data_IF_739525884101
#
_entry.id   IF_739525884101
#
_cell.length_a   1.000
_cell.length_b   1.000
_cell.length_c   1.000
_cell.angle_alpha   90.00
_cell.angle_beta   90.00
_cell.angle_gamma   90.00
#
_symmetry.space_group_name_H-M   'P 1'
#
loop_
_entity.id
_entity.type
_entity.pdbx_description
1 polymer ?
#
# COMPACT_ATOMS: atom_id res chain seq x y z
N UNK A 1 -15.62 12.12 -9.14
CA UNK A 1 -17.07 11.39 -9.45
C UNK A 1 -17.57 10.92 -8.17
N UNK A 2 -18.95 10.82 -8.11
CA UNK A 2 -19.63 10.01 -6.95
C UNK A 2 -20.00 8.78 -7.29
N UNK A 3 -19.56 7.75 -6.47
CA UNK A 3 -20.14 6.58 -6.76
C UNK A 3 -21.49 6.01 -6.11
N UNK A 4 -22.72 6.02 -6.63
CA UNK A 4 -23.91 5.56 -5.95
C UNK A 4 -24.19 3.75 -5.55
N UNK A 5 -24.49 3.46 -4.94
CA UNK A 5 -25.42 1.68 -4.62
C UNK A 5 -25.35 1.47 -5.74
N UNK A 6 -25.02 -0.15 -6.17
CA UNK A 6 -25.39 -0.75 -7.42
C UNK A 6 -24.37 0.10 -8.39
N UNK A 7 -23.85 0.69 -8.17
CA UNK A 7 -22.54 0.86 -9.64
C UNK A 7 -21.75 0.33 -9.84
N UNK A 8 -21.46 -0.49 -11.30
CA UNK A 8 -20.03 -1.09 -11.56
C UNK A 8 -19.26 -0.63 -11.49
N UNK A 9 -18.12 -1.05 -11.69
CA UNK A 9 -16.93 -0.37 -11.97
C UNK A 9 -15.75 -1.72 -12.82
N UNK A 10 -15.99 -0.95 -13.38
CA UNK A 10 -15.17 -2.36 -14.75
C UNK A 10 -13.84 -1.31 -15.16
N UNK A 11 -12.63 -1.63 -15.14
CA UNK A 11 -11.30 -1.37 -15.37
C UNK A 11 -10.79 -2.44 -16.25
N UNK A 12 -10.30 -1.90 -17.39
CA UNK A 12 -9.65 -2.48 -18.70
C UNK A 12 -8.34 -3.19 -18.31
N UNK A 13 -7.53 -3.39 -19.57
CA UNK A 13 -6.75 -4.26 -19.40
C UNK A 13 -4.94 -3.42 -19.31
N UNK A 14 -5.38 -2.01 -19.37
CA UNK A 14 -4.14 -1.30 -19.47
C UNK A 14 -4.47 0.14 -17.85
N UNK A 15 -5.42 -0.05 -17.07
CA UNK A 15 -6.33 0.50 -16.01
C UNK A 15 -6.16 0.50 -15.37
N UNK A 16 -6.26 1.47 -14.40
CA UNK A 16 -6.32 1.07 -12.46
C UNK A 16 -7.71 2.47 -11.89
N UNK A 17 -8.23 1.74 -11.39
CA UNK A 17 -9.32 2.72 -9.89
C UNK A 17 -9.31 2.88 -8.74
N UNK A 18 -8.85 3.62 -8.01
CA UNK A 18 -9.51 3.67 -6.49
C UNK A 18 -10.22 4.35 -6.59
N UNK A 19 -11.20 3.80 -5.79
CA UNK A 19 -12.34 3.97 -5.16
C UNK A 19 -12.41 4.21 -3.59
N UNK A 20 -12.13 5.74 -2.67
CA UNK A 20 -12.27 5.98 -1.96
C UNK A 20 -13.52 6.07 -0.73
N UNK A 21 -13.92 5.32 -0.25
CA UNK A 21 -15.35 5.51 0.48
C UNK A 21 -15.78 6.44 1.44
N UNK A 22 -16.77 6.84 2.41
CA UNK A 22 -17.14 7.82 2.95
C UNK A 22 -16.71 7.77 4.45
N UNK A 23 -16.23 6.74 4.67
CA UNK A 23 -15.53 6.03 6.20
C UNK A 23 -13.83 5.98 5.93
N UNK A 24 -13.13 6.68 4.57
CA UNK A 24 -11.75 6.54 4.84
C UNK A 24 -11.62 5.09 4.16
N UNK A 25 -12.20 4.12 4.22
CA UNK A 25 -11.48 2.74 3.50
C UNK A 25 -11.31 3.20 2.09
N UNK A 26 -10.64 2.53 1.47
CA UNK A 26 -10.61 2.20 -0.30
C UNK A 26 -11.06 0.75 -1.16
N UNK A 27 -10.95 0.86 -2.14
CA UNK A 27 -10.57 -0.59 -2.95
C UNK A 27 -9.65 0.47 -4.35
N UNK A 28 -8.54 -0.08 -4.68
CA UNK A 28 -7.74 -0.58 -5.75
C UNK A 28 -7.80 -1.66 -6.23
N UNK A 29 -8.34 -1.26 -7.65
CA UNK A 29 -9.01 -2.23 -9.20
C UNK A 29 -7.81 -2.02 -9.91
N UNK A 30 -7.04 -3.24 -9.64
CA UNK A 30 -6.07 -3.65 -10.75
C UNK A 30 -6.57 -3.91 -12.33
N UNK A 31 -5.73 -4.04 -12.85
CA UNK A 31 -6.21 -4.17 -14.90
C UNK A 31 -7.46 -5.62 -14.78
N UNK A 32 -8.37 -5.38 -15.71
CA UNK A 32 -9.39 -6.23 -15.71
C UNK A 32 -10.16 -6.43 -14.63
N UNK A 33 -10.22 -5.94 -13.39
CA UNK A 33 -11.12 -5.79 -12.48
C UNK A 33 -12.44 -5.46 -12.20
N UNK A 34 -13.68 -5.94 -12.10
CA UNK A 34 -14.94 -5.75 -11.68
C UNK A 34 -15.25 -5.73 -10.84
N UNK A 35 -15.79 -4.67 -10.02
CA UNK A 35 -16.30 -4.83 -8.43
C UNK A 35 -17.44 -4.10 -8.49
N UNK A 36 -18.81 -4.33 -7.86
CA UNK A 36 -20.18 -3.91 -7.93
C UNK A 36 -19.98 -3.55 -6.62
N UNK A 37 -20.52 -2.37 -6.27
CA UNK A 37 -21.20 -1.44 -4.91
C UNK A 37 -22.05 -1.95 -4.50
N UNK A 38 -22.42 -2.83 -3.31
CA UNK A 38 -24.04 -3.07 -2.96
C UNK A 38 -24.20 -2.72 -1.73
N UNK A 39 -23.49 -1.55 -1.24
CA UNK A 39 -23.91 -1.16 -0.11
C UNK A 39 -23.28 0.19 0.46
N UNK A 40 -23.41 0.84 0.66
CA UNK A 40 -22.71 2.37 1.41
C UNK A 40 -23.45 2.52 2.54
N UNK A 41 -23.83 2.51 3.53
CA UNK A 41 -24.68 2.91 4.48
C UNK A 41 -23.74 3.68 5.96
N UNK A 42 -24.21 4.89 6.46
CA UNK A 42 -23.15 5.30 7.73
C UNK A 42 -24.95 5.60 8.66
N UNK A 43 -24.04 5.67 10.11
CA UNK A 43 -25.84 5.43 11.10
C UNK A 43 -26.05 7.40 10.95
N UNK A 44 -27.47 7.19 10.61
CA UNK A 44 -28.32 8.63 10.33
C UNK A 44 -27.74 9.59 11.31
N UNK A 45 -27.43 9.45 12.53
CA UNK A 45 -27.11 9.98 13.66
C UNK A 45 -26.32 9.65 14.58
N UNK A 46 -25.38 10.75 15.10
CA UNK A 46 -23.99 10.80 15.92
C UNK A 46 -24.13 9.58 16.83
N UNK A 47 -25.03 9.41 17.51
CA UNK A 47 -25.25 8.51 18.29
C UNK A 47 -25.91 6.90 18.11
N UNK A 48 -25.87 6.98 16.54
CA UNK A 48 -26.05 5.69 16.52
C UNK A 48 -25.20 4.49 16.26
N UNK A 49 -25.74 3.68 16.95
CA UNK A 49 -25.11 2.38 17.28
C UNK A 49 -24.64 1.50 16.22
N UNK A 50 -25.55 1.55 14.93
CA UNK A 50 -25.18 0.83 13.88
C UNK A 50 -23.78 1.30 13.47
N UNK A 51 -23.48 -0.01 12.58
CA UNK A 51 -21.95 0.19 11.98
C UNK A 51 -21.82 0.94 10.59
N UNK A 52 -20.80 1.69 10.45
CA UNK A 52 -20.46 2.06 8.97
C UNK A 52 -20.71 0.62 8.33
N UNK A 53 -21.14 0.73 6.76
CA UNK A 53 -21.68 -0.26 6.09
C UNK A 53 -21.15 -0.04 4.93
N UNK A 54 -20.17 -1.20 4.56
CA UNK A 54 -19.50 -1.36 3.28
C UNK A 54 -19.72 -2.55 2.26
N UNK A 55 -20.35 -2.73 1.74
CA UNK A 55 -20.40 -4.37 0.81
C UNK A 55 -20.38 -3.91 -0.47
N UNK A 56 -19.14 -4.99 -1.02
CA UNK A 56 -18.78 -5.22 -2.50
C UNK A 56 -19.29 -6.66 -2.99
N UNK A 57 -19.43 -6.55 -4.37
CA UNK A 57 -19.47 -7.30 -4.21
C UNK A 57 -18.38 -7.59 -6.00
N UNK A 58 -16.99 -8.22 -5.74
CA UNK A 58 -16.22 -8.37 -6.61
C UNK A 58 -16.13 -9.66 -7.76
N UNK A 59 -16.45 -9.21 -8.83
CA UNK A 59 -16.80 -10.06 -9.72
C UNK A 59 -15.90 -10.94 -10.74
N UNK A 60 -14.68 -10.19 -10.80
CA UNK A 60 -13.83 -10.66 -11.48
C UNK A 60 -11.92 -9.85 -11.37
N UNK A 61 -11.23 -10.45 -11.29
CA UNK A 61 -10.06 -9.43 -10.98
C UNK A 61 -9.28 -9.61 -9.60
N UNK A 62 -8.57 -8.70 -10.10
CA UNK A 62 -7.85 -8.41 -8.30
C UNK A 62 -8.30 -7.49 -7.63
N UNK A 63 -8.39 -7.19 -6.40
CA UNK A 63 -8.56 -6.04 -5.77
C UNK A 63 -7.61 -6.15 -3.96
N UNK A 64 -7.09 -4.70 -4.14
CA UNK A 64 -6.51 -4.56 -2.87
C UNK A 64 -7.69 -3.34 -1.80
N UNK A 65 -7.30 -3.70 -0.58
CA UNK A 65 -8.45 -3.22 0.10
C UNK A 65 -7.48 -2.62 1.21
N UNK A 66 -8.27 -1.37 1.63
CA UNK A 66 -7.76 -0.69 2.99
C UNK A 66 -9.17 -0.58 3.44
N UNK A 67 -9.26 -1.12 5.32
CA UNK A 67 -9.71 -0.62 6.12
C UNK A 67 -9.35 0.80 7.18
N UNK A 68 -9.75 1.75 7.19
CA UNK A 68 -9.66 2.55 7.58
C UNK A 68 -9.90 2.18 9.48
N UNK A 69 -9.36 2.91 10.63
CA UNK A 69 -9.80 3.04 12.02
C UNK A 69 -11.00 3.69 12.52
N UNK A 70 -12.20 3.56 12.57
CA UNK A 70 -12.92 4.52 13.09
C UNK A 70 -13.47 4.33 14.59
N UNK A 71 -12.92 5.10 15.50
CA UNK A 71 -13.23 5.36 17.40
C UNK A 71 -14.48 5.56 17.16
N UNK A 72 -15.47 6.26 16.40
CA UNK A 72 -16.86 6.73 16.61
C UNK A 72 -17.84 5.89 16.70
N UNK A 73 -17.37 4.62 15.42
CA UNK A 73 -18.43 3.91 14.37
C UNK A 73 -17.58 2.30 14.66
N UNK A 74 -18.32 1.52 14.50
CA UNK A 74 -17.49 -0.19 14.19
C UNK A 74 -17.99 -0.13 12.84
N UNK A 75 -17.24 -0.89 12.10
CA UNK A 75 -16.99 -1.07 10.66
C UNK A 75 -17.58 -2.91 10.47
N UNK A 76 -18.72 -2.43 9.56
CA UNK A 76 -19.00 -3.61 8.60
C UNK A 76 -18.61 -3.60 7.08
N UNK A 77 -17.29 -4.06 7.32
CA UNK A 77 -16.74 -4.37 5.52
C UNK A 77 -16.74 -5.67 4.81
N UNK A 78 -17.65 -5.77 3.64
CA UNK A 78 -17.84 -6.87 3.28
C UNK A 78 -17.27 -6.92 2.10
N UNK A 79 -16.60 -7.92 1.30
CA UNK A 79 -16.52 -8.28 0.14
C UNK A 79 -17.28 -9.70 0.04
N UNK A 80 -17.81 -9.74 -1.27
CA UNK A 80 -18.56 -10.81 -1.75
C UNK A 80 -17.86 -11.12 -2.68
N UNK A 81 -17.77 -12.52 -3.07
CA UNK A 81 -17.41 -13.23 -4.56
C UNK A 81 -18.00 -14.07 -5.14
N UNK A 82 -18.21 -15.01 -6.20
CA UNK A 82 -18.68 -16.08 -6.50
C UNK A 82 -18.74 -17.13 -5.47
N UNK A 83 -17.51 -17.39 -4.51
CA UNK A 83 -17.15 -18.30 -4.08
C UNK A 83 -17.63 -18.06 -2.46
N UNK A 84 -17.44 -16.84 -2.05
CA UNK A 84 -17.52 -16.83 -0.41
C UNK A 84 -17.87 -15.20 -0.11
N UNK A 85 -18.34 -14.94 0.96
CA UNK A 85 -17.94 -13.41 1.30
C UNK A 85 -17.39 -13.25 2.48
N UNK A 86 -16.47 -11.93 2.80
CA UNK A 86 -15.25 -12.28 3.72
C UNK A 86 -15.70 -11.13 4.25
N UNK A 87 -15.50 -11.17 5.38
CA UNK A 87 -15.78 -9.68 6.65
C UNK A 87 -14.77 -9.37 6.81
N UNK A 88 -13.98 -8.34 7.13
CA UNK A 88 -12.32 -7.73 6.84
C UNK A 88 -12.50 -6.53 8.65
N UNK A 89 -11.91 -7.22 9.03
CA UNK A 89 -11.77 -6.32 10.20
C UNK A 89 -11.41 -4.88 9.65
N UNK A 90 -11.99 -3.86 11.18
CA UNK A 90 -11.11 -2.23 10.72
C UNK A 90 -9.17 -1.91 11.05
N UNK A 91 -8.73 -1.06 10.24
CA UNK A 91 -7.04 -1.03 10.50
C UNK A 91 -7.02 -1.76 9.81
N UNK A 92 -7.31 -2.55 8.74
CA UNK A 92 -6.94 -3.99 7.92
C UNK A 92 -6.36 -3.19 6.94
N UNK A 93 -5.35 -4.56 6.24
CA UNK A 93 -4.95 -4.42 4.78
C UNK A 93 -5.39 -5.86 3.84
N UNK A 94 -6.21 -5.88 3.26
CA UNK A 94 -6.36 -7.07 2.45
C UNK A 94 -6.11 -7.02 0.82
N UNK A 95 -6.23 -8.40 0.21
CA UNK A 95 -6.18 -8.06 -1.10
C UNK A 95 -7.03 -9.46 -1.62
N UNK A 96 -8.22 -9.22 -2.73
CA UNK A 96 -8.76 -10.27 -3.27
C UNK A 96 -8.89 -10.85 -5.06
N UNK A 97 -8.55 -12.11 -5.29
CA UNK A 97 -8.07 -12.21 -6.68
C UNK A 97 -9.96 -13.30 -6.73
N UNK A 98 -10.29 -12.89 -7.55
CA UNK A 98 -11.52 -13.50 -8.33
C UNK A 98 -11.13 -14.13 -9.69
N UNK A 99 -10.83 -15.55 -9.73
CA UNK A 99 -11.20 -16.34 -11.17
C UNK A 99 -12.58 -17.26 -11.38
N UNK A 100 -12.82 -17.71 -12.42
CA UNK A 100 -13.76 -18.14 -12.43
C UNK A 100 -13.99 -19.33 -11.94
N UNK A 101 -13.10 -20.17 -11.72
CA UNK A 101 -12.89 -21.28 -10.87
C UNK A 101 -12.87 -21.01 -9.60
N UNK A 102 -12.41 -20.00 -8.48
CA UNK A 102 -11.93 -19.85 -7.27
C UNK A 102 -11.59 -18.32 -6.90
N UNK A 103 -11.74 -17.96 -5.80
CA UNK A 103 -11.37 -16.65 -5.44
C UNK A 103 -9.80 -17.37 -4.14
N UNK A 104 -8.98 -16.29 -4.01
CA UNK A 104 -7.90 -16.32 -3.03
C UNK A 104 -8.24 -15.00 -2.57
N UNK A 105 -8.13 -15.01 -0.99
CA UNK A 105 -7.96 -14.35 -0.23
C UNK A 105 -6.60 -14.36 0.82
N UNK A 106 -6.47 -12.85 0.59
CA UNK A 106 -5.31 -12.47 1.84
C UNK A 106 -5.19 -11.37 2.13
N UNK A 107 -4.73 -11.50 3.78
CA UNK A 107 -4.40 -10.72 4.69
C UNK A 107 -2.95 -10.05 5.18
N UNK A 108 -3.08 -9.15 4.64
CA UNK A 108 -1.49 -8.55 4.89
C UNK A 108 -1.67 -7.65 6.45
N UNK A 109 -3.06 -7.34 7.01
CA UNK A 109 -2.96 -6.46 8.20
C UNK A 109 -4.42 -6.69 8.96
N UNK A 110 -4.74 -6.75 9.85
CA UNK A 110 -6.16 -7.08 10.51
C UNK A 110 -6.61 -8.76 10.62
N UNK A 111 -7.61 -8.67 10.44
CA UNK A 111 -8.12 -10.59 10.53
C UNK A 111 -9.30 -10.30 9.23
N UNK A 112 -9.68 -11.20 8.14
CA UNK A 112 -10.64 -11.37 8.10
C UNK A 112 -11.57 -12.85 8.38
N UNK A 113 -12.61 -12.75 8.46
CA UNK A 113 -13.29 -13.77 8.59
C UNK A 113 -14.33 -14.28 6.82
N UNK A 114 -13.85 -15.50 6.72
CA UNK A 114 -13.80 -15.86 5.00
C UNK A 114 -15.31 -16.81 5.60
N UNK A 115 -16.62 -17.18 5.03
CA UNK A 115 -17.76 -17.88 4.73
C UNK A 115 -18.27 -18.20 3.85
N UNK A 116 -18.38 -19.38 3.54
CA UNK A 116 -18.09 -19.88 1.97
C UNK A 116 -19.81 -20.83 2.36
N UNK A 117 -20.58 -21.63 1.30
CA UNK A 117 -21.60 -21.85 1.22
C UNK A 117 -21.65 -23.22 2.26
N UNK A 118 -20.26 -23.56 2.81
CA UNK A 118 -20.06 -25.01 3.29
C UNK A 118 -18.91 -24.95 4.26
N UNK A 119 -18.65 -23.68 4.93
CA UNK A 119 -18.06 -24.01 5.66
C UNK A 119 -17.59 -21.92 6.05
N UNK A 120 -16.69 -21.86 7.16
CA UNK A 120 -15.81 -20.82 7.61
C UNK A 120 -14.70 -20.88 8.13
N UNK A 121 -13.87 -19.73 7.51
CA UNK A 121 -12.37 -19.98 8.16
C UNK A 121 -12.15 -18.83 8.33
N UNK A 122 -11.19 -18.68 9.39
CA UNK A 122 -10.16 -17.25 10.09
C UNK A 122 -8.78 -17.10 9.50
N UNK A 123 -8.76 -15.85 9.00
CA UNK A 123 -7.21 -15.63 8.43
C UNK A 123 -6.75 -14.59 8.94
N UNK A 124 -5.58 -14.50 9.63
CA UNK A 124 -4.82 -14.31 10.59
C UNK A 124 -3.89 -13.55 9.35
N UNK A 125 -3.39 -12.21 9.99
CA UNK A 125 -2.13 -10.88 9.44
C UNK A 125 -1.03 -12.59 8.89
N UNK A 126 -0.76 -12.23 7.74
CA UNK A 126 0.02 -12.95 7.06
C UNK A 126 -0.11 -14.33 6.37
N UNK A 127 -1.84 -13.99 6.19
CA UNK A 127 -1.86 -15.53 5.74
C UNK A 127 -2.70 -15.18 4.55
N UNK A 128 -3.36 -17.00 3.44
CA UNK A 128 -3.82 -16.38 2.60
C UNK A 128 -4.72 -17.65 2.42
N UNK A 129 -5.86 -17.79 1.68
CA UNK A 129 -6.80 -19.24 1.56
C UNK A 129 -7.25 -18.91 0.42
N UNK A 130 -7.49 -20.20 -0.41
CA UNK A 130 -8.34 -20.08 -1.64
C UNK A 130 -9.77 -20.84 -1.30
N UNK A 131 -10.66 -19.86 -1.93
CA UNK A 131 -11.79 -20.79 -2.24
C UNK A 131 -12.61 -21.10 -3.38
N UNK A 132 -13.24 -22.27 -2.81
CA UNK A 132 -13.38 -22.93 -4.39
C UNK A 132 -15.24 -23.23 -4.39
N UNK A 133 -16.19 -22.53 -5.36
CA UNK A 133 -17.22 -23.07 -5.17
C UNK A 133 -17.93 -24.13 -4.76
N UNK A 134 -19.36 -24.17 -3.64
CA UNK A 134 -19.63 -25.21 -3.19
C UNK A 134 -18.41 -25.96 -2.05
N UNK A 135 -17.35 -25.45 -2.19
CA UNK A 135 -16.70 -25.97 -0.81
C UNK A 135 -16.20 -25.59 0.30
N UNK A 136 -15.78 -25.77 1.87
CA UNK A 136 -15.31 -25.05 2.08
C UNK A 136 -14.34 -24.05 2.27
N UNK A 137 -13.96 -23.64 2.60
CA UNK A 137 -12.57 -22.37 2.91
C UNK A 137 -11.56 -23.44 2.62
N UNK A 138 -10.25 -23.70 2.12
CA UNK A 138 -9.46 -24.27 2.35
C UNK A 138 -8.69 -24.11 3.53
N UNK A 139 -7.42 -24.60 3.61
CA UNK A 139 -6.88 -24.29 5.00
C UNK A 139 -5.93 -22.84 4.58
N UNK A 140 -5.60 -22.04 5.99
CA UNK A 140 -4.95 -20.97 5.33
C UNK A 140 -3.30 -21.15 5.42
N UNK A 141 -2.70 -20.77 4.57
CA UNK A 141 -1.32 -21.57 4.47
C UNK A 141 -0.28 -19.52 4.45
N UNK A 142 0.44 -19.56 5.11
CA UNK A 142 1.23 -18.40 5.21
C UNK A 142 1.47 -18.11 3.82
N UNK A 143 0.84 -16.45 3.92
CA UNK A 143 1.51 -15.60 2.70
C UNK A 143 3.09 -15.98 2.86
N UNK A 144 4.33 -15.45 1.73
CA UNK A 144 5.17 -14.82 2.05
C UNK A 144 5.74 -13.97 3.35
N UNK A 145 6.74 -14.46 3.87
CA UNK A 145 7.83 -13.47 4.42
C UNK A 145 7.58 -12.51 4.55
N UNK A 146 7.73 -11.58 5.41
CA UNK A 146 7.65 -9.97 5.55
C UNK A 146 8.85 -9.87 5.99
N UNK A 147 9.60 -9.05 4.94
CA UNK A 147 11.40 -8.72 5.94
C UNK A 147 11.49 -7.46 6.22
N UNK A 148 9.95 -6.88 6.38
CA UNK A 148 9.99 -5.19 6.95
C UNK A 148 9.79 -5.75 8.25
N UNK A 149 10.31 -4.90 9.69
CA UNK A 149 10.12 -5.16 10.78
C UNK A 149 9.04 -3.60 10.96
N UNK A 150 7.82 -3.24 11.96
CA UNK A 150 7.25 -2.00 12.17
C UNK A 150 6.88 -1.56 11.46
N UNK A 151 6.46 -2.14 10.13
CA UNK A 151 5.70 -1.94 9.00
C UNK A 151 4.51 -1.10 8.95
N UNK A 152 3.63 -1.00 10.06
CA UNK A 152 2.69 -0.74 10.49
C UNK A 152 2.75 0.69 11.62
N UNK A 153 4.14 0.79 11.70
CA UNK A 153 4.26 1.49 12.82
C UNK A 153 3.72 2.37 13.97
N UNK A 154 3.14 0.59 14.61
CA UNK A 154 3.11 0.46 16.29
C UNK A 154 3.74 1.03 17.18
N UNK A 155 4.68 0.85 16.64
CA UNK A 155 5.61 1.11 17.96
C UNK A 155 6.63 2.79 17.24
N UNK A 156 7.74 3.30 18.30
CA UNK A 156 7.94 4.35 18.03
C UNK A 156 8.97 3.95 16.83
N UNK A 157 9.41 5.07 15.71
CA UNK A 157 10.35 5.13 15.13
C UNK A 157 11.57 4.46 15.07
N UNK A 158 12.40 5.00 16.33
CA UNK A 158 13.48 4.42 16.77
C UNK A 158 13.63 2.77 17.14
N UNK A 159 12.64 2.07 16.55
CA UNK A 159 12.28 1.14 17.29
C UNK A 159 11.88 0.10 15.55
N UNK A 160 12.89 -0.21 14.83
CA UNK A 160 12.90 -0.57 13.82
C UNK A 160 13.24 -0.27 12.65
N UNK A 161 13.40 1.48 12.74
CA UNK A 161 13.74 2.47 12.01
C UNK A 161 14.94 3.39 12.35
N UNK A 162 15.65 3.85 11.36
CA UNK A 162 16.81 5.08 11.89
C UNK A 162 16.04 6.22 10.69
N UNK A 163 15.86 7.15 11.49
CA UNK A 163 15.48 8.65 10.92
C UNK A 163 16.57 9.06 10.66
N UNK A 164 16.75 10.12 9.39
CA UNK A 164 18.08 11.04 8.84
C UNK A 164 17.86 12.17 7.83
N UNK A 165 18.54 13.03 8.22
CA UNK A 165 17.90 13.91 6.66
C UNK A 165 19.42 13.38 5.95
N UNK A 166 19.43 14.28 4.85
CA UNK A 166 20.60 14.44 3.77
C UNK A 166 20.22 15.21 2.72
N UNK A 167 21.44 16.03 2.96
CA UNK A 167 21.39 17.62 2.39
C UNK A 167 21.49 17.35 0.99
N UNK A 168 22.61 16.34 0.31
CA UNK A 168 23.05 16.17 -0.81
C UNK A 168 24.55 17.35 -0.76
N UNK A 169 24.72 17.54 -1.78
CA UNK A 169 25.95 18.09 -2.20
C UNK A 169 25.83 19.67 -2.16
N UNK A 170 24.91 20.29 -2.77
CA UNK A 170 24.53 21.52 -3.46
C UNK A 170 24.22 22.63 -2.19
N UNK A 171 24.11 21.74 -0.76
CA UNK A 171 24.25 22.48 0.67
C UNK A 171 22.30 23.03 1.28
N UNK A 172 22.09 22.29 1.96
CA UNK A 172 20.99 23.27 2.88
C UNK A 172 20.95 23.22 4.23
N UNK A 173 20.56 24.30 4.92
CA UNK A 173 20.47 24.40 6.58
C UNK A 173 18.95 23.92 7.62
N UNK A 174 17.66 24.27 6.71
CA UNK A 174 16.50 23.38 6.80
C UNK A 174 16.60 22.02 6.54
N UNK A 175 16.50 21.41 7.77
CA UNK A 175 16.33 19.54 7.44
C UNK A 175 14.30 19.53 7.47
N UNK A 176 14.09 18.37 6.83
CA UNK A 176 12.76 17.74 7.04
C UNK A 176 12.52 17.09 8.14
N UNK A 177 11.62 16.27 8.49
CA UNK A 177 11.13 15.81 9.71
C UNK A 177 9.96 14.21 9.40
N UNK A 178 9.93 13.25 10.28
CA UNK A 178 9.29 12.34 9.78
C UNK A 178 8.68 11.86 11.29
N UNK A 179 7.36 11.82 11.49
CA UNK A 179 6.30 11.77 12.41
C UNK A 179 5.65 10.67 12.70
N UNK A 180 5.00 10.42 13.63
CA UNK A 180 3.90 8.57 13.17
C UNK A 180 2.76 9.77 13.37
N UNK A 181 1.89 9.81 12.71
CA UNK A 181 0.65 10.57 12.36
C UNK A 181 -0.97 9.41 12.42
N UNK A 182 -1.97 10.17 13.03
CA UNK A 182 -3.11 9.31 12.38
C UNK A 182 -3.68 10.35 11.50
N UNK A 183 -4.02 10.04 10.04
CA UNK A 183 -4.35 10.56 9.06
C UNK A 183 -5.51 9.95 8.51
N UNK A 184 -6.78 10.54 8.57
CA UNK A 184 -8.24 9.53 8.36
C UNK A 184 -8.08 8.32 8.46
N UNK A 185 -8.11 8.35 9.93
CA UNK A 185 -8.23 6.70 10.49
C UNK A 185 -6.98 5.78 9.98
N UNK A 186 -5.80 6.42 9.53
CA UNK A 186 -4.61 5.35 9.35
C UNK A 186 -3.73 6.11 10.04
N UNK A 187 -2.92 4.65 10.80
CA UNK A 187 -1.61 5.51 11.38
C UNK A 187 -0.58 5.25 10.40
N UNK A 188 0.31 6.65 10.19
CA UNK A 188 0.98 6.52 8.75
C UNK A 188 2.89 7.34 9.50
N UNK A 189 3.61 7.43 9.25
CA UNK A 189 4.51 8.36 8.89
C UNK A 189 4.47 9.60 7.90
N UNK A 190 4.69 10.34 8.43
CA UNK A 190 4.23 11.57 7.50
C UNK A 190 6.20 12.48 7.79
N UNK A 191 6.35 12.63 6.81
CA UNK A 191 7.18 13.42 5.95
C UNK A 191 7.11 14.48 5.38
N UNK A 192 7.48 15.38 6.38
CA UNK A 192 7.19 17.33 6.30
C UNK A 192 8.77 17.96 6.08
N UNK A 193 8.49 19.61 4.86
CA UNK A 193 9.44 20.38 4.96
C UNK A 193 9.10 20.99 4.09
N UNK A 194 8.98 22.39 4.58
CA UNK A 194 8.77 23.82 4.45
C UNK A 194 10.45 24.83 4.47
N UNK A 195 10.56 26.01 3.89
CA UNK A 195 11.43 26.80 3.82
C UNK A 195 12.55 26.27 3.55
N UNK A 196 12.53 25.05 2.73
CA UNK A 196 14.07 24.57 1.68
C UNK A 196 14.23 25.51 0.73
N UNK A 197 14.18 26.87 0.34
CA UNK A 197 14.05 27.93 -0.79
C UNK A 197 14.82 27.36 -1.78
N UNK A 198 14.21 26.51 -2.28
CA UNK A 198 14.85 25.54 -3.61
C UNK A 198 15.88 24.29 -3.45
N UNK A 199 16.57 24.82 -2.38
CA UNK A 199 17.75 23.25 -2.09
C UNK A 199 17.16 22.23 -1.73
N UNK A 200 18.27 21.05 -2.26
CA UNK A 200 17.35 19.38 -1.79
C UNK A 200 17.58 19.13 -0.29
N UNK A 201 17.15 18.50 -0.30
CA UNK A 201 17.12 17.33 0.79
C UNK A 201 16.35 15.95 1.43
N UNK A 202 16.63 15.29 1.58
CA UNK A 202 16.21 13.69 1.84
C UNK A 202 15.86 13.60 3.31
N UNK A 203 14.29 13.35 3.65
CA UNK A 203 14.28 13.03 5.19
C UNK A 203 13.97 11.47 4.86
N UNK A 204 14.67 10.79 5.61
CA UNK A 204 14.30 9.41 5.34
C UNK A 204 14.90 8.28 6.52
N UNK A 205 13.55 7.44 6.36
CA UNK A 205 13.23 6.38 7.08
C UNK A 205 13.80 4.90 6.33
N UNK A 206 15.10 4.31 7.37
CA UNK A 206 15.76 3.41 6.38
C UNK A 206 15.53 2.06 7.51
N UNK A 207 15.52 1.21 7.18
CA UNK A 207 15.60 -0.21 7.80
C UNK A 207 16.64 -1.49 7.49
N UNK A 208 17.84 -1.54 8.03
CA UNK A 208 18.77 -2.06 7.54
C UNK A 208 18.12 -3.93 7.83
N UNK A 209 18.02 -4.61 6.48
CA UNK A 209 17.18 -6.04 6.72
C UNK A 209 18.95 -6.37 6.46
N UNK A 210 19.75 -7.22 5.70
CA UNK A 210 20.81 -7.65 5.55
C UNK A 210 20.15 -9.22 5.38
N UNK A 211 19.45 -9.70 4.77
CA UNK A 211 19.00 -10.77 5.11
C UNK A 211 18.84 -12.11 3.64
N UNK A 212 19.25 -12.87 3.90
CA UNK A 212 19.14 -13.98 2.17
C UNK A 212 18.13 -14.27 1.91
N UNK A 213 17.68 -14.12 1.00
CA UNK A 213 16.62 -14.56 0.24
C UNK A 213 16.27 -15.97 0.26
N UNK A 214 14.78 -16.73 0.66
CA UNK A 214 15.19 -18.28 0.55
C UNK A 214 14.89 -18.73 -0.76
N UNK A 215 15.56 -19.77 -0.84
CA UNK A 215 15.97 -20.19 -2.13
C UNK A 215 15.13 -21.82 -2.62
N UNK A 216 14.68 -22.15 -3.19
CA UNK A 216 13.85 -21.24 -4.87
C UNK A 216 12.71 -19.71 -3.96
N UNK A 217 13.11 -18.95 -4.54
CA UNK A 217 12.21 -17.80 -4.25
C UNK A 217 11.12 -17.71 -5.65
N UNK A 218 9.81 -17.65 -5.48
CA UNK A 218 8.86 -16.92 -7.01
C UNK A 218 8.36 -16.14 -6.91
N UNK A 219 8.76 -14.88 -5.52
CA UNK A 219 8.39 -13.86 -5.52
C UNK A 219 8.61 -12.39 -4.77
N UNK A 220 8.89 -11.37 -5.09
CA UNK A 220 9.52 -10.47 -4.40
C UNK A 220 8.87 -9.33 -4.78
N UNK A 221 8.20 -8.92 -3.99
CA UNK A 221 7.03 -7.50 -3.81
C UNK A 221 7.34 -6.48 -3.00
N UNK A 222 7.35 -4.85 -3.27
CA UNK A 222 7.12 -4.16 -2.16
C UNK A 222 5.65 -3.61 -2.50
N UNK A 223 4.95 -3.44 -1.07
CA UNK A 223 4.04 -2.82 -0.64
C UNK A 223 3.97 -1.32 0.09
N UNK A 224 2.96 -0.57 -0.08
CA UNK A 224 2.89 0.47 0.61
C UNK A 224 1.67 1.36 0.46
N UNK A 225 1.20 1.58 0.98
CA UNK A 225 -0.25 3.07 0.87
C UNK A 225 0.61 4.15 1.48
N UNK A 226 0.90 5.26 0.05
CA UNK A 226 1.20 6.49 -0.14
C UNK A 226 0.25 7.27 0.06
N UNK A 227 0.66 8.24 0.17
CA UNK A 227 -0.13 9.90 -0.27
C UNK A 227 0.83 11.22 -0.30
N UNK A 228 0.41 11.83 -1.32
CA UNK A 228 1.19 13.26 -1.25
C UNK A 228 0.61 14.66 -1.12
N UNK A 229 0.05 15.38 -0.03
CA UNK A 229 -0.35 16.29 0.17
C UNK A 229 -0.02 17.54 -0.39
N UNK A 230 1.74 17.44 -0.61
CA UNK A 230 2.37 18.58 -1.10
C UNK A 230 3.73 18.62 -1.59
N UNK A 231 3.97 19.25 -3.10
CA UNK A 231 5.16 19.25 -3.46
C UNK A 231 5.65 20.47 -4.07
N UNK A 232 6.64 21.09 -3.86
CA UNK A 232 6.90 22.09 -4.49
C UNK A 232 7.76 21.96 -6.24
N UNK A 233 8.41 21.38 -5.99
CA UNK A 233 9.21 20.47 -6.85
C UNK A 233 7.94 19.85 -7.90
N UNK A 234 8.36 20.52 -8.94
CA UNK A 234 7.66 19.83 -10.25
C UNK A 234 8.30 17.88 -10.52
N UNK A 235 7.21 16.89 -10.63
CA UNK A 235 7.90 15.31 -11.52
C UNK A 235 9.02 15.26 -10.04
N UNK A 236 9.53 14.61 -10.75
CA UNK A 236 10.90 13.91 -10.48
C UNK A 236 12.64 14.89 -10.10
N UNK A 237 12.20 16.05 -10.54
CA UNK A 237 13.43 16.95 -10.64
C UNK A 237 14.27 16.90 -11.76
N UNK A 238 15.34 17.52 -12.06
CA UNK A 238 16.46 17.71 -13.43
C UNK A 238 16.51 16.26 -13.72
N UNK A 239 16.89 15.24 -12.67
CA UNK A 239 17.30 14.13 -12.74
C UNK A 239 16.62 13.07 -12.85
N UNK A 240 15.26 13.00 -12.32
CA UNK A 240 14.54 12.55 -11.73
C UNK A 240 14.51 11.55 -10.76
N UNK A 241 15.31 11.97 -9.79
CA UNK A 241 15.81 11.67 -8.64
C UNK A 241 15.02 11.88 -7.49
N UNK A 242 14.27 12.88 -7.57
CA UNK A 242 13.63 13.92 -6.32
C UNK A 242 12.16 14.07 -6.17
N UNK A 243 11.45 13.39 -5.50
CA UNK A 243 10.11 12.95 -5.78
C UNK A 243 9.75 13.12 -3.96
N UNK A 244 8.19 13.94 -3.75
CA UNK A 244 7.64 13.96 -2.55
C UNK A 244 7.81 12.68 -1.96
N UNK A 245 7.92 11.64 -2.18
CA UNK A 245 7.81 10.20 -1.72
C UNK A 245 8.54 9.48 -2.54
N UNK A 246 9.74 8.74 -2.01
CA UNK A 246 10.26 7.51 -2.49
C UNK A 246 10.53 6.16 -1.79
N UNK A 247 10.28 4.91 -2.73
CA UNK A 247 10.94 3.84 -1.80
C UNK A 247 12.12 3.39 -3.04
N UNK A 248 13.12 3.00 -2.06
CA UNK A 248 13.79 2.86 -2.50
C UNK A 248 13.95 1.18 -1.83
N UNK A 249 14.85 0.25 -2.57
CA UNK A 249 15.06 -0.79 -2.04
C UNK A 249 17.08 -1.47 -2.44
N UNK A 250 17.34 -1.37 -1.38
CA UNK A 250 19.02 -1.95 -1.79
C UNK A 250 19.33 -3.68 -1.55
N UNK A 251 19.48 -4.44 -2.81
CA UNK A 251 20.13 -5.53 -2.43
C UNK A 251 21.57 -5.96 -3.29
N UNK A 252 21.65 -7.54 -3.03
CA UNK A 252 22.61 -8.28 -3.76
C UNK A 252 22.59 -8.87 -4.32
N UNK A 253 23.17 -9.40 -5.19
CA UNK A 253 23.47 -10.56 -6.64
C UNK A 253 24.42 -11.75 -5.73
N UNK A 254 24.51 -13.10 -6.04
CA UNK A 254 24.89 -13.75 -6.01
C UNK A 254 26.53 -13.97 -5.50
N UNK A 255 26.73 -12.60 -6.54
CA UNK A 255 28.42 -12.53 -6.57
C UNK A 255 28.69 -11.17 -5.60
N UNK A 256 27.81 -10.56 -4.79
CA UNK A 256 28.31 -9.60 -3.86
C UNK A 256 28.23 -8.46 -4.69
N UNK A 257 27.41 -8.49 -5.64
CA UNK A 257 27.29 -7.09 -6.60
C UNK A 257 25.84 -6.15 -5.96
N UNK A 258 26.30 -4.78 -5.57
CA UNK A 258 25.14 -4.37 -5.07
C UNK A 258 24.40 -3.14 -6.10
N UNK A 259 23.15 -3.42 -5.68
CA UNK A 259 21.98 -2.77 -7.13
C UNK A 259 20.62 -2.77 -6.35
N UNK A 260 20.23 -1.15 -6.78
CA UNK A 260 18.92 -0.43 -6.34
C UNK A 260 17.66 -0.63 -6.84
N UNK A 261 16.86 -0.61 -6.73
CA UNK A 261 15.02 -0.68 -7.34
C UNK A 261 14.86 0.74 -6.58
N UNK A 262 14.23 1.66 -7.17
CA UNK A 262 14.01 2.77 -6.94
C UNK A 262 12.18 3.22 -7.76
N UNK A 263 11.79 3.38 -6.51
CA UNK A 263 10.14 4.19 -6.86
C UNK A 263 9.78 5.35 -6.29
N UNK A 264 9.67 6.24 -7.02
CA UNK A 264 9.00 7.68 -6.87
C UNK A 264 7.33 8.22 -6.96
N UNK A 265 6.91 8.66 -6.15
CA UNK A 265 5.34 9.43 -6.24
C UNK A 265 5.28 10.81 -6.16
N UNK A 266 4.19 11.03 -7.40
CA UNK A 266 4.36 12.82 -7.12
C UNK A 266 2.77 12.90 -7.49
N UNK A 267 2.23 14.17 -7.92
CA UNK A 267 0.79 14.70 -8.40
C UNK A 267 1.09 15.08 -9.16
N UNK A 268 1.64 16.59 -9.34
CA UNK A 268 2.15 17.34 -10.43
C UNK A 268 3.11 17.67 -11.34
N UNK A 269 3.50 17.63 -12.37
CA UNK A 269 4.42 17.54 -13.13
C UNK A 269 4.09 18.94 -13.88
N UNK A 270 3.96 20.21 -13.55
CA UNK A 270 3.60 21.65 -14.29
C UNK A 270 4.99 21.90 -15.37
N UNK A 271 5.66 21.16 -14.77
CA UNK A 271 7.07 21.82 -15.80
C UNK A 271 8.12 20.71 -16.58
N UNK A 272 7.12 19.59 -16.94
CA UNK A 272 6.91 18.68 -17.63
C UNK A 272 8.59 18.14 -17.59
N UNK A 273 9.26 17.78 -16.40
CA UNK A 273 10.57 17.17 -15.48
C UNK A 273 10.25 15.79 -15.63
N UNK A 274 11.56 15.33 -15.78
CA UNK A 274 11.93 13.80 -16.21
C UNK A 274 10.93 12.92 -14.92
N UNK A 275 10.13 12.03 -15.06
CA UNK A 275 9.59 11.06 -14.69
C UNK A 275 10.06 9.77 -14.41
N UNK A 276 10.92 9.30 -15.20
CA UNK A 276 11.21 8.11 -15.44
C UNK A 276 11.11 7.18 -14.14
N UNK A 277 11.37 7.00 -13.16
CA UNK A 277 11.29 6.58 -11.98
C UNK A 277 9.82 6.54 -10.84
N UNK A 278 9.09 7.51 -11.73
CA UNK A 278 7.80 8.26 -11.13
C UNK A 278 6.68 7.85 -11.15
N UNK A 279 5.57 7.54 -10.42
CA UNK A 279 4.22 7.18 -10.74
C UNK A 279 3.41 8.54 -10.09
N UNK A 280 2.32 9.14 -10.61
CA UNK A 280 1.97 9.79 -10.83
C UNK A 280 0.37 9.64 -10.32
N UNK A 281 0.36 10.25 -8.57
CA UNK A 281 -0.98 9.34 -7.85
C UNK A 281 -1.83 10.49 -7.84
N UNK A 282 -2.73 10.57 -7.33
CA UNK A 282 -4.21 11.23 -7.10
C UNK A 282 -3.75 12.15 -5.72
N UNK A 283 -3.84 13.92 -6.12
CA UNK A 283 -3.46 14.73 -5.24
C UNK A 283 -4.00 14.10 -3.47
N UNK A 284 -3.59 14.59 -2.68
CA UNK A 284 -3.80 13.99 -0.90
C UNK A 284 -5.24 13.45 -1.32
N UNK A 285 -4.79 11.98 -1.76
CA UNK A 285 -5.09 10.90 -1.39
C UNK A 285 -4.57 9.84 -1.30
N UNK A 286 -4.71 8.77 -0.13
CA UNK A 286 -4.42 7.33 -0.08
C UNK A 286 -4.51 6.64 -1.26
N UNK A 287 -2.87 6.69 -1.53
CA UNK A 287 -3.13 5.59 -2.66
C UNK A 287 -1.91 3.98 -2.57
N UNK A 288 -2.78 2.69 -2.82
CA UNK A 288 -2.07 1.47 -2.15
C UNK A 288 -1.25 1.13 -3.46
N UNK A 289 -0.42 1.41 -3.17
CA UNK A 289 1.12 0.99 -4.19
C UNK A 289 1.58 -0.63 -3.92
N UNK A 290 1.54 -1.35 -5.14
CA UNK A 290 2.15 -2.89 -5.00
C UNK A 290 3.15 -2.90 -6.07
N UNK A 291 4.29 -3.04 -6.53
CA UNK A 291 5.58 -3.09 -7.33
C UNK A 291 5.07 -4.45 -8.03
N UNK A 292 5.35 -4.52 -9.54
CA UNK A 292 5.47 -5.39 -10.51
C UNK A 292 6.11 -6.70 -8.85
N UNK A 293 6.13 -8.01 -9.73
CA UNK A 293 7.38 -9.49 -9.44
C UNK A 293 8.63 -8.68 -9.61
N UNK A 294 9.65 -8.19 -8.59
CA UNK A 294 10.29 -7.46 -8.28
C UNK A 294 11.78 -8.73 -9.35
N UNK A 295 11.66 -10.02 -9.19
CA UNK A 295 12.39 -11.30 -10.27
C UNK A 295 12.34 -11.11 -11.45
N UNK A 296 10.97 -10.43 -12.32
CA UNK A 296 10.92 -10.48 -13.32
C UNK A 296 11.50 -9.58 -13.72
N UNK A 297 11.69 -8.06 -13.14
CA UNK A 297 12.06 -6.27 -13.58
C UNK A 297 13.59 -5.94 -13.15
N UNK A 298 14.19 -6.83 -12.30
CA UNK A 298 15.22 -6.29 -11.44
C UNK A 298 16.34 -6.78 -12.39
N UNK A 299 17.55 -5.80 -13.07
CA UNK A 299 18.21 -6.17 -14.34
C UNK A 299 19.23 -7.70 -13.26
N UNK A 300 19.53 -7.45 -12.46
CA UNK A 300 20.21 -8.92 -11.63
C UNK A 300 19.20 -9.33 -10.77
N UNK A 301 19.40 -11.11 -10.58
CA UNK A 301 18.46 -11.22 -9.40
C UNK A 301 19.30 -11.05 -8.14
N UNK A 302 18.15 -10.66 -6.99
CA UNK A 302 18.61 -10.90 -5.44
C UNK A 302 18.78 -11.84 -5.08
N UNK A 303 19.73 -12.10 -4.55
CA UNK A 303 20.20 -13.10 -3.49
C UNK A 303 20.36 -12.08 -2.06
N UNK A 304 20.34 -11.35 -2.08
CA UNK A 304 20.43 -10.87 -0.05
C UNK A 304 20.05 -9.31 -0.46
N UNK A 305 18.81 -8.78 0.18
CA UNK A 305 18.25 -7.80 0.87
C UNK A 305 19.02 -7.05 2.09
N UNK A 306 19.69 -5.67 1.81
CA UNK A 306 20.29 -5.16 2.19
C UNK A 306 19.23 -4.14 3.15
N UNK A 307 18.88 -3.25 2.76
CA UNK A 307 18.29 -2.14 3.09
C UNK A 307 16.67 -1.92 2.27
N UNK A 308 16.04 -1.19 3.04
CA UNK A 308 14.71 -0.75 2.08
C UNK A 308 14.93 1.01 3.32
N UNK A 309 15.08 1.94 2.03
CA UNK A 309 14.40 3.34 2.57
C UNK A 309 12.62 4.02 2.17
N UNK A 310 12.01 4.26 2.75
CA UNK A 310 10.84 5.05 2.67
C UNK A 310 11.89 6.96 2.86
N UNK A 311 11.46 7.46 1.95
CA UNK A 311 11.80 8.86 1.77
C UNK A 311 11.30 10.17 0.91
N UNK A 312 11.31 10.99 1.28
CA UNK A 312 10.57 12.65 0.98
C UNK A 312 12.07 13.06 -0.13
N UNK A 313 12.09 13.90 -0.71
CA UNK A 313 13.38 14.45 -1.42
C UNK A 313 12.89 15.27 -2.54
N UNK A 314 13.62 16.38 -2.39
CA UNK A 314 13.35 17.49 -3.63
C UNK A 314 13.58 18.78 -2.46
N UNK A 315 12.68 20.24 -2.59
CA UNK A 315 12.87 21.48 -2.14
C UNK A 315 11.91 21.69 -0.78
N UNK A 316 10.19 21.42 -1.40
CA UNK A 316 9.49 21.15 -0.18
C UNK A 316 8.33 20.50 -0.30
N UNK A 317 7.98 19.19 0.64
CA UNK A 317 7.06 18.37 0.66
C UNK A 317 6.64 18.70 1.53
N UNK A 318 4.94 17.43 1.77
CA UNK A 318 4.22 16.70 2.14
C UNK A 318 3.60 15.68 2.33
N UNK A 319 4.06 14.61 2.60
CA UNK A 319 3.75 13.37 1.94
C UNK A 319 3.69 12.24 3.38
N UNK A 320 3.16 11.37 3.34
CA UNK A 320 2.54 10.20 4.20
C UNK A 320 2.77 8.92 3.99
N UNK A 321 3.45 8.17 4.06
CA UNK A 321 2.89 6.43 3.92
C UNK A 321 2.76 5.49 5.00
N UNK A 322 2.03 4.54 5.18
CA UNK A 322 1.30 3.49 5.85
C UNK A 322 1.91 1.95 4.94
N UNK A 323 1.64 0.89 6.30
CA UNK A 323 1.96 -0.32 6.05
C UNK A 323 2.54 -1.03 4.68
N UNK A 324 4.27 -0.42 4.83
CA UNK A 324 5.31 -0.94 4.26
C UNK A 324 6.01 -1.87 4.31
N UNK A 325 5.56 -2.61 3.51
CA UNK A 325 6.09 -4.56 2.95
C UNK A 325 6.69 -4.44 2.09
N UNK A 326 7.84 -5.74 2.66
CA UNK A 326 8.71 -6.67 1.14
C UNK A 326 8.70 -7.79 1.77
N UNK A 327 7.91 -8.36 0.98
CA UNK A 327 6.91 -9.81 0.87
C UNK A 327 7.59 -10.68 -0.01
N UNK A 328 8.08 -11.44 0.37
CA UNK A 328 8.83 -13.05 -0.18
C UNK A 328 8.35 -14.36 0.14
N UNK A 329 7.84 -14.93 -1.35
CA UNK A 329 7.22 -16.05 -1.23
C UNK A 329 8.01 -17.27 -2.23
#
# INVERSE_FOLDING_TARGET
>A
MTVPEGTVIRVDETSEAVVTFFDHSFVRLFPGATVQIERLRAPRFRRGVLPNMVLMNMLGGRGYIGTALSLDSSLDMRVKTLHAECALEADGSYAVEVRNDRSEMYTYRGRATILSSNGQAVLDPGQRIQVVFDQPPGDPVSLARNLIENEEFRRPLSEGWRVFNDQGTDGGDVDGSAEIVMDEGRRAVRFFRTGGHGNHCETILEQTINERLPDPITSLKVRATVKVRYQSLSGGGYLSSEYPLMIRLTYRDVYDSEAEWVQGFYYQNVADTPTTYGLQIPHDRWYPFESENLLDVLPVPPHRIIAIRVYASGWDYESLVSDVNLIVE
#
